data_IF_019329434675
#
_entry.id   IF_019329434675
#
_cell.length_a   1.000
_cell.length_b   1.000
_cell.length_c   1.000
_cell.angle_alpha   90.00
_cell.angle_beta   90.00
_cell.angle_gamma   90.00
#
_symmetry.space_group_name_H-M   'P 1'
#
loop_
_entity.id
_entity.type
_entity.pdbx_description
1 polymer ?
#
# COMPACT_ATOMS: atom_id res chain seq x y z
N UNK A 1 15.45 2.29 25.85
CA UNK A 1 14.73 3.56 26.10
C UNK A 1 13.55 2.74 26.81
N UNK A 2 12.61 3.41 27.90
CA UNK A 2 11.81 3.33 28.38
C UNK A 2 10.60 2.61 26.82
N UNK A 3 10.03 1.66 26.74
CA UNK A 3 8.91 1.30 25.37
C UNK A 3 7.66 2.46 25.78
N UNK A 4 7.76 3.46 25.72
CA UNK A 4 6.51 4.44 25.32
C UNK A 4 5.46 3.38 24.29
N UNK A 5 4.49 3.70 25.63
CA UNK A 5 3.53 3.30 24.75
C UNK A 5 2.14 4.70 24.33
N UNK A 6 1.73 5.05 22.90
CA UNK A 6 1.28 5.94 22.48
C UNK A 6 -0.07 6.41 23.70
N UNK A 7 -0.84 5.23 23.90
CA UNK A 7 -1.91 4.93 25.00
C UNK A 7 -2.06 5.77 26.45
N UNK A 8 -0.35 5.63 26.86
CA UNK A 8 0.03 6.42 28.30
C UNK A 8 0.30 7.94 28.12
N UNK A 9 0.30 8.44 26.80
CA UNK A 9 0.77 9.84 26.64
C UNK A 9 -0.25 10.70 26.09
N UNK A 10 -1.51 10.09 25.95
CA UNK A 10 -3.09 11.12 25.98
C UNK A 10 -3.56 11.16 27.38
N UNK A 11 -3.71 12.38 27.39
CA UNK A 11 -3.79 13.10 28.59
C UNK A 11 -2.68 13.44 29.55
N UNK A 12 -1.70 13.76 28.68
CA UNK A 12 -0.34 13.91 30.10
C UNK A 12 -0.24 15.33 29.49
N UNK A 13 0.33 16.33 30.71
CA UNK A 13 -0.33 17.90 30.27
C UNK A 13 1.27 18.32 29.63
N UNK A 14 2.50 17.47 30.25
CA UNK A 14 4.05 17.69 29.86
C UNK A 14 4.57 17.36 28.74
N UNK A 15 4.29 16.68 27.78
CA UNK A 15 4.72 15.97 26.90
C UNK A 15 5.74 16.27 25.83
N UNK A 16 5.56 17.42 25.80
CA UNK A 16 7.15 18.50 25.35
C UNK A 16 8.29 18.26 26.40
N UNK A 17 8.45 18.50 27.38
CA UNK A 17 9.57 17.98 28.23
C UNK A 17 9.65 16.84 27.88
N UNK A 18 8.83 15.90 28.11
CA UNK A 18 9.78 14.33 27.73
C UNK A 18 10.00 14.18 26.46
N UNK A 19 9.20 14.28 25.50
CA UNK A 19 10.08 14.43 24.04
C UNK A 19 11.37 15.10 24.12
N UNK A 20 11.62 16.27 25.13
CA UNK A 20 13.38 16.68 25.45
C UNK A 20 14.14 15.39 26.14
N UNK A 21 13.67 15.62 27.05
CA UNK A 21 14.54 13.92 27.90
C UNK A 21 14.99 13.03 27.02
N UNK A 22 13.82 12.68 26.23
CA UNK A 22 13.98 11.57 25.30
C UNK A 22 15.02 11.74 24.03
N UNK A 23 14.79 12.82 23.66
CA UNK A 23 15.80 13.39 22.72
C UNK A 23 17.07 13.46 23.52
N UNK A 24 17.06 13.95 24.63
CA UNK A 24 18.70 13.86 25.21
C UNK A 24 19.43 12.82 25.31
N UNK A 25 18.19 11.62 26.42
CA UNK A 25 19.09 10.40 26.05
C UNK A 25 19.62 9.90 25.05
N UNK A 26 18.26 9.87 23.66
CA UNK A 26 19.44 9.82 22.71
C UNK A 26 20.25 10.08 22.04
N UNK A 27 20.85 11.20 21.92
CA UNK A 27 21.66 12.38 21.94
C UNK A 27 22.87 11.21 22.24
N UNK A 28 22.92 11.20 23.80
CA UNK A 28 23.97 10.49 24.85
C UNK A 28 24.00 8.98 24.31
N UNK A 29 23.20 8.44 23.85
CA UNK A 29 23.23 6.94 23.64
C UNK A 29 23.83 7.01 22.08
N UNK A 30 23.91 7.91 21.32
CA UNK A 30 24.73 8.10 19.97
C UNK A 30 26.38 8.59 20.38
N UNK A 31 26.77 9.57 21.31
CA UNK A 31 27.74 9.61 21.73
C UNK A 31 28.45 8.61 22.43
N UNK A 32 27.68 8.04 23.49
CA UNK A 32 28.09 6.71 23.62
C UNK A 32 28.66 4.91 22.64
N UNK A 33 27.63 5.51 22.07
CA UNK A 33 28.44 4.76 20.62
C UNK A 33 29.60 4.75 20.06
N UNK A 34 29.60 6.04 19.79
CA UNK A 34 31.07 6.53 19.24
C UNK A 34 32.38 6.22 20.00
N UNK A 35 31.70 6.21 20.96
CA UNK A 35 32.60 6.52 22.55
C UNK A 35 33.55 5.15 22.98
N UNK A 36 32.21 4.01 22.42
CA UNK A 36 32.61 2.59 22.71
C UNK A 36 32.32 2.56 24.06
N UNK A 37 31.24 2.82 24.68
CA UNK A 37 30.07 2.43 25.70
C UNK A 37 29.70 1.46 26.31
N UNK A 38 28.88 1.14 27.43
CA UNK A 38 28.82 0.32 28.00
C UNK A 38 27.97 -1.00 27.02
N UNK A 39 28.12 -2.60 26.89
CA UNK A 39 27.28 -3.18 26.06
C UNK A 39 26.04 -3.23 26.54
N UNK A 40 25.63 -2.86 27.45
CA UNK A 40 23.62 -2.80 27.89
C UNK A 40 23.35 -1.49 27.10
N UNK A 41 23.52 -0.44 26.81
CA UNK A 41 23.36 0.77 26.86
C UNK A 41 23.66 0.37 25.10
N UNK A 42 24.63 -0.34 23.90
CA UNK A 42 24.66 -0.21 22.56
C UNK A 42 23.54 -1.09 22.37
N UNK A 43 22.92 -2.24 23.27
CA UNK A 43 21.76 -3.25 22.80
C UNK A 43 20.78 -2.39 23.08
N UNK A 44 20.40 -1.44 23.21
CA UNK A 44 18.99 -0.86 23.03
C UNK A 44 19.12 0.06 21.90
N UNK A 45 20.49 0.29 21.46
CA UNK A 45 19.89 0.59 20.24
C UNK A 45 19.80 -0.01 19.20
N UNK A 46 20.56 -1.26 19.40
CA UNK A 46 20.24 -2.46 18.50
C UNK A 46 18.76 -3.00 18.48
N UNK A 47 18.55 -3.17 19.48
CA UNK A 47 16.93 -3.95 19.49
C UNK A 47 16.00 -2.97 18.91
N UNK A 48 15.91 -1.57 18.88
CA UNK A 48 14.93 -0.71 18.51
C UNK A 48 15.75 -1.02 16.87
N UNK A 49 16.75 -1.02 16.11
CA UNK A 49 16.58 -1.37 14.93
C UNK A 49 16.24 -2.39 14.43
N UNK A 50 16.86 -3.35 15.09
CA UNK A 50 16.24 -5.00 15.06
C UNK A 50 14.35 -5.04 14.73
N UNK A 51 14.05 -4.38 15.64
CA UNK A 51 12.36 -4.26 15.51
C UNK A 51 11.62 -3.53 14.21
N UNK A 52 12.74 -2.81 13.66
CA UNK A 52 12.74 -1.82 12.41
C UNK A 52 12.59 -2.55 11.14
N UNK A 53 13.75 -3.13 11.17
CA UNK A 53 14.31 -4.25 9.99
C UNK A 53 13.43 -5.95 10.43
N UNK A 54 12.85 -6.15 11.31
CA UNK A 54 11.99 -7.81 11.31
C UNK A 54 10.69 -7.21 10.94
N UNK A 55 10.20 -5.34 10.84
CA UNK A 55 9.20 -5.81 10.48
C UNK A 55 9.09 -4.96 8.99
N UNK A 56 10.27 -4.44 8.66
CA UNK A 56 10.80 -4.31 7.09
C UNK A 56 10.43 -5.69 5.95
N UNK A 57 11.27 -6.66 6.61
CA UNK A 57 11.20 -7.74 5.88
C UNK A 57 9.91 -8.47 5.93
N UNK A 58 9.03 -8.95 7.11
CA UNK A 58 8.08 -9.05 7.13
C UNK A 58 6.59 -8.40 6.34
N UNK A 59 7.20 -7.00 6.28
CA UNK A 59 6.54 -6.58 4.80
C UNK A 59 6.76 -6.40 3.99
N UNK A 60 8.24 -6.80 3.09
CA UNK A 60 8.62 -7.11 1.83
C UNK A 60 8.34 -8.69 1.66
N UNK A 61 8.22 -9.85 2.68
CA UNK A 61 7.78 -11.35 2.55
C UNK A 61 6.63 -11.32 2.19
N UNK A 62 5.61 -10.39 2.80
CA UNK A 62 4.02 -10.46 2.63
C UNK A 62 4.28 -10.18 1.34
N UNK A 63 4.49 -9.00 0.83
CA UNK A 63 4.53 -8.48 -0.65
C UNK A 63 4.79 -9.33 -1.83
N UNK A 64 6.37 -10.34 -1.58
CA UNK A 64 6.79 -11.57 -2.13
C UNK A 64 5.58 -12.53 -2.49
N UNK A 65 5.07 -12.90 -1.32
CA UNK A 65 4.08 -13.98 -1.32
C UNK A 65 2.67 -13.65 -2.29
N UNK A 66 1.92 -12.24 -2.12
CA UNK A 66 1.43 -11.85 -2.93
C UNK A 66 1.65 -11.63 -4.50
N UNK A 67 2.81 -11.14 -4.91
CA UNK A 67 3.38 -11.68 -6.24
C UNK A 67 3.63 -12.51 -6.73
N UNK A 68 4.06 -13.63 -5.67
CA UNK A 68 3.62 -15.03 -6.00
C UNK A 68 2.61 -16.12 -6.55
N UNK A 69 1.61 -15.37 -5.57
CA UNK A 69 0.53 -16.05 -5.97
C UNK A 69 -0.65 -15.14 -6.78
N UNK A 70 0.14 -14.06 -7.56
CA UNK A 70 -0.40 -13.39 -8.41
C UNK A 70 0.48 -13.66 -10.16
N UNK A 71 1.66 -14.23 -9.93
CA UNK A 71 2.45 -14.71 -10.77
C UNK A 71 3.02 -13.39 -11.71
N UNK A 72 3.51 -12.70 -10.80
CA UNK A 72 3.86 -11.55 -10.75
C UNK A 72 5.39 -10.96 -10.68
N UNK A 73 6.35 -10.30 -11.76
CA UNK A 73 7.57 -10.22 -11.22
C UNK A 73 7.80 -9.39 -10.35
N UNK A 74 8.82 -10.36 -8.49
CA UNK A 74 9.07 -9.22 -8.17
C UNK A 74 10.78 -9.05 -7.94
N UNK A 75 11.61 -8.87 -8.84
CA UNK A 75 12.97 -8.40 -9.74
C UNK A 75 12.11 -6.62 -9.60
N UNK A 76 10.75 -6.39 -10.11
CA UNK A 76 10.85 -4.97 -10.15
C UNK A 76 10.11 -3.97 -9.45
N UNK A 77 10.25 -4.77 -7.61
CA UNK A 77 10.31 -4.00 -6.47
C UNK A 77 11.02 -3.10 -6.63
N UNK A 78 11.64 -1.78 -6.03
CA UNK A 78 12.18 -0.83 -5.82
C UNK A 78 12.31 -0.74 -4.12
N UNK A 79 10.76 -0.79 -3.44
CA UNK A 79 10.46 -0.29 -2.53
C UNK A 79 9.17 -0.63 -1.74
N UNK A 80 9.29 -0.90 -0.46
CA UNK A 80 8.18 -1.56 0.00
C UNK A 80 7.79 -0.52 1.23
N UNK A 81 7.06 0.44 1.73
CA UNK A 81 6.47 1.46 2.38
C UNK A 81 5.05 0.72 2.93
N UNK A 82 5.11 0.34 4.20
CA UNK A 82 3.96 0.59 5.04
C UNK A 82 3.53 1.94 5.65
N UNK A 83 2.30 2.34 5.24
CA UNK A 83 2.34 3.37 5.52
C UNK A 83 1.74 3.73 7.27
N UNK A 84 1.79 4.92 8.17
CA UNK A 84 1.36 5.13 9.64
C UNK A 84 0.01 5.05 9.75
N UNK A 85 -0.86 4.23 10.13
CA UNK A 85 -2.23 4.65 11.11
C UNK A 85 -2.28 4.81 12.09
N UNK A 86 -3.51 5.79 12.11
CA UNK A 86 -3.69 6.07 13.99
C UNK A 86 -4.70 5.19 14.42
N UNK A 87 -5.27 4.47 13.29
CA UNK A 87 -6.08 3.68 13.94
C UNK A 87 -5.47 2.33 14.06
N UNK A 88 -5.28 1.69 15.02
CA UNK A 88 -5.02 0.48 15.12
C UNK A 88 -5.73 -1.12 15.01
N UNK A 89 -7.18 -0.73 14.83
CA UNK A 89 -7.68 -1.81 15.00
C UNK A 89 -7.97 -2.27 12.77
N UNK A 90 -7.51 -0.99 11.92
CA UNK A 90 -7.28 -1.48 11.19
C UNK A 90 -5.79 -1.64 10.07
N UNK A 91 -5.50 -2.73 9.54
CA UNK A 91 -4.14 -2.87 8.85
C UNK A 91 -3.92 -1.87 7.83
N UNK A 92 -2.87 -0.90 8.31
CA UNK A 92 -2.51 -0.08 7.51
C UNK A 92 -1.76 -0.38 6.34
N UNK A 93 -2.35 0.18 4.94
CA UNK A 93 -1.74 0.36 3.26
C UNK A 93 -0.62 -0.17 3.45
N UNK A 94 0.06 -1.15 2.36
CA UNK A 94 1.40 -0.56 2.04
C UNK A 94 1.58 0.13 0.90
N UNK A 95 2.34 0.94 0.31
CA UNK A 95 2.40 1.20 -0.71
C UNK A 95 4.28 0.13 -1.18
N UNK A 96 3.99 -0.01 -2.84
CA UNK A 96 4.79 -0.68 -3.79
C UNK A 96 5.49 0.60 -4.51
N UNK A 97 6.94 0.72 -4.58
CA UNK A 97 7.32 1.49 -5.27
C UNK A 97 8.11 0.98 -6.50
N UNK A 98 7.74 0.51 -7.81
CA UNK A 98 8.40 -0.16 -8.93
C UNK A 98 9.45 0.27 -9.56
N UNK A 99 10.28 -0.26 -10.30
CA UNK A 99 11.69 0.58 -10.99
C UNK A 99 10.70 1.43 -12.20
N UNK A 100 10.25 0.53 -12.73
CA UNK A 100 9.32 1.92 -13.95
C UNK A 100 7.69 1.37 -13.87
N UNK A 101 6.50 2.91 -14.40
CA UNK A 101 5.26 3.07 -14.40
C UNK A 101 4.75 1.87 -15.24
N UNK A 102 5.38 1.46 -16.57
CA UNK A 102 5.04 0.33 -17.54
C UNK A 102 4.77 -0.87 -16.46
N UNK A 103 5.47 -1.18 -15.22
CA UNK A 103 5.38 -2.42 -14.94
C UNK A 103 4.06 -3.26 -13.50
N UNK A 104 3.62 -1.33 -13.17
CA UNK A 104 2.70 -1.27 -12.92
C UNK A 104 1.37 -1.81 -13.62
N UNK A 105 1.01 -1.63 -14.31
CA UNK A 105 0.23 -2.25 -15.53
C UNK A 105 0.43 -3.66 -15.56
N UNK A 106 1.29 -4.56 -15.90
CA UNK A 106 1.66 -5.33 -15.62
C UNK A 106 0.41 -5.56 -14.50
N UNK A 107 1.46 -5.56 -13.42
CA UNK A 107 1.43 -6.48 -12.26
C UNK A 107 -0.19 -6.34 -11.59
N UNK A 108 -1.31 -5.00 -12.43
CA UNK A 108 -2.63 -4.78 -11.94
C UNK A 108 -3.26 -5.73 -12.68
N UNK A 109 -2.90 -5.72 -13.97
CA UNK A 109 -3.27 -7.32 -14.85
C UNK A 109 -3.00 -8.30 -13.77
N UNK A 110 -2.14 -8.62 -13.75
CA UNK A 110 -2.16 -9.93 -13.17
C UNK A 110 -2.71 -10.33 -12.05
N UNK A 111 -3.11 -9.35 -10.93
CA UNK A 111 -3.76 -9.00 -9.85
C UNK A 111 -4.90 -9.52 -10.19
N UNK A 112 -5.79 -8.74 -11.43
CA UNK A 112 -7.21 -8.73 -11.97
C UNK A 112 -7.64 -10.13 -12.32
N UNK A 113 -6.30 -10.73 -13.17
CA UNK A 113 -6.16 -12.07 -13.51
C UNK A 113 -6.52 -13.11 -12.58
N UNK A 114 -6.07 -12.74 -11.57
CA UNK A 114 -5.77 -13.90 -10.49
C UNK A 114 -6.49 -13.61 -9.22
N UNK A 115 -7.36 -12.67 -9.29
CA UNK A 115 -8.38 -11.84 -8.40
C UNK A 115 -8.65 -12.98 -7.33
N UNK A 116 -9.16 -14.14 -7.59
CA UNK A 116 -9.93 -15.26 -7.20
C UNK A 116 -8.80 -16.01 -6.03
N UNK A 117 -7.69 -15.61 -6.06
CA UNK A 117 -6.39 -16.07 -5.11
C UNK A 117 -6.15 -15.13 -4.22
N UNK A 118 -6.54 -13.93 -3.91
CA UNK A 118 -6.19 -12.65 -3.56
C UNK A 118 -7.33 -11.95 -2.80
N UNK A 119 -8.54 -12.24 -3.01
CA UNK A 119 -10.19 -12.01 -2.70
C UNK A 119 -10.20 -10.86 -1.56
N UNK A 120 -9.35 -10.88 -0.72
CA UNK A 120 -9.21 -10.22 0.63
C UNK A 120 -8.17 -8.66 0.22
N UNK A 121 -7.67 -8.45 -0.62
CA UNK A 121 -6.43 -7.81 -1.34
C UNK A 121 -6.85 -7.05 -2.12
N UNK A 122 -6.98 -5.49 -2.07
CA UNK A 122 -7.15 -4.50 -2.41
C UNK A 122 -6.39 -3.58 -2.91
N UNK A 123 -5.98 -4.05 -4.53
CA UNK A 123 -5.08 -3.04 -5.58
C UNK A 123 -5.67 -2.02 -5.52
N UNK A 124 -5.12 -0.73 -5.38
CA UNK A 124 -5.35 0.30 -6.33
C UNK A 124 -4.77 1.12 -6.98
N UNK A 125 -5.58 1.21 -7.79
CA UNK A 125 -5.37 1.57 -9.15
C UNK A 125 -4.33 2.79 -9.71
N UNK A 126 -4.69 3.83 -8.50
CA UNK A 126 -4.04 5.22 -8.14
C UNK A 126 -3.81 5.76 -9.46
N UNK A 127 -5.40 6.25 -9.97
CA UNK A 127 -5.93 7.38 -10.92
C UNK A 127 -5.72 8.86 -10.22
N UNK A 128 -5.23 9.38 -11.20
CA UNK A 128 -5.90 10.94 -10.84
C UNK A 128 -7.59 11.52 -10.96
N UNK A 129 -7.89 12.59 -10.16
CA UNK A 129 -9.33 12.63 -10.21
C UNK A 129 -9.77 12.78 -11.52
N UNK A 130 -8.81 13.44 -12.28
CA UNK A 130 -9.43 13.48 -14.05
C UNK A 130 -9.81 12.02 -14.73
N UNK A 131 -8.98 11.55 -14.13
CA UNK A 131 -9.17 9.98 -15.22
C UNK A 131 -10.16 9.38 -14.31
N UNK A 132 -10.46 9.58 -12.91
CA UNK A 132 -11.55 9.06 -12.01
C UNK A 132 -13.33 9.84 -12.50
N UNK A 133 -13.23 11.21 -12.53
CA UNK A 133 -14.32 11.75 -13.80
C UNK A 133 -14.53 11.32 -14.94
N UNK A 134 -13.56 11.12 -15.95
CA UNK A 134 -13.93 10.49 -17.25
C UNK A 134 -14.26 9.35 -17.18
N UNK A 135 -13.76 8.22 -16.32
CA UNK A 135 -14.45 6.65 -15.94
C UNK A 135 -16.00 7.04 -15.39
N UNK A 136 -16.31 7.98 -14.49
CA UNK A 136 -17.74 8.31 -13.94
C UNK A 136 -18.30 8.62 -15.63
N UNK A 137 -18.04 9.60 -16.49
CA UNK A 137 -18.71 10.03 -17.42
C UNK A 137 -19.16 8.94 -18.53
N UNK A 138 -17.97 8.48 -19.07
CA UNK A 138 -17.75 6.69 -19.90
C UNK A 138 -19.12 5.90 -19.47
N UNK A 139 -18.90 5.86 -17.51
CA UNK A 139 -20.01 4.52 -17.51
C UNK A 139 -21.38 5.17 -17.29
N UNK A 140 -21.55 6.48 -16.97
CA UNK A 140 -23.32 7.29 -17.09
C UNK A 140 -23.64 6.87 -18.84
N UNK A 141 -22.48 7.08 -20.04
CA UNK A 141 -22.19 7.20 -21.03
C UNK A 141 -23.24 5.68 -21.62
N UNK A 142 -22.07 4.53 -21.21
CA UNK A 142 -22.74 2.97 -21.48
C UNK A 142 -23.18 2.75 -20.68
N UNK A 143 -24.40 3.29 -19.73
CA UNK A 143 -25.72 3.04 -18.65
C UNK A 143 -26.58 3.71 -19.91
N UNK A 144 -26.16 4.61 -20.44
CA UNK A 144 -27.62 5.16 -21.44
C UNK A 144 -27.74 4.49 -22.84
N UNK A 145 -26.23 3.93 -23.56
CA UNK A 145 -26.44 3.97 -25.06
C UNK A 145 -26.80 2.79 -24.79
N UNK A 146 -26.73 1.25 -23.79
CA UNK A 146 -27.36 0.11 -23.06
C UNK A 146 -28.70 0.35 -23.02
N UNK A 147 -29.24 1.62 -22.79
CA UNK A 147 -30.61 1.34 -21.89
C UNK A 147 -31.17 1.54 -23.84
N UNK A 148 -30.20 2.31 -24.40
CA UNK A 148 -31.09 2.73 -25.65
C UNK A 148 -31.29 1.45 -26.77
N UNK A 149 -30.38 0.49 -26.39
CA UNK A 149 -29.96 -0.79 -27.27
C UNK A 149 -31.40 -2.13 -26.71
N UNK A 150 -31.50 -2.77 -28.07
CA UNK A 150 -33.12 -3.62 -27.55
C UNK A 150 -32.29 -4.65 -27.22
N UNK A 151 -33.17 -5.39 -26.03
CA UNK A 151 -32.67 -6.77 -25.47
C UNK A 151 -33.09 -7.86 -26.13
N UNK A 152 -32.97 -7.59 -28.07
CA UNK A 152 -32.83 -8.84 -28.84
C UNK A 152 -31.28 -8.56 -29.73
N UNK A 153 -30.53 -7.13 -29.02
CA UNK A 153 -29.24 -7.05 -29.82
C UNK A 153 -28.02 -7.89 -29.14
N UNK A 154 -27.90 -8.20 -30.04
CA UNK A 154 -26.51 -9.56 -30.16
C UNK A 154 -25.58 -8.66 -29.20
N UNK A 155 -25.52 -7.05 -29.35
CA UNK A 155 -23.87 -6.58 -29.08
C UNK A 155 -24.15 -5.77 -27.73
N UNK A 156 -23.59 -5.06 -27.20
CA UNK A 156 -23.86 -4.17 -25.91
C UNK A 156 -22.29 -3.35 -25.67
N UNK A 157 -22.75 -1.91 -25.32
CA UNK A 157 -21.27 -0.79 -25.21
C UNK A 157 -20.63 -1.40 -23.53
N UNK A 158 -19.50 -1.22 -23.83
CA UNK A 158 -18.26 -1.58 -22.89
C UNK A 158 -17.44 -0.21 -22.74
N UNK A 159 -16.66 0.03 -22.08
CA UNK A 159 -15.56 0.77 -21.76
C UNK A 159 -14.57 -0.21 -21.68
N UNK A 160 -13.68 0.31 -22.97
CA UNK A 160 -12.43 -0.56 -22.88
C UNK A 160 -11.08 0.37 -22.86
N UNK A 161 -10.26 -0.10 -22.41
CA UNK A 161 -9.01 0.30 -21.25
C UNK A 161 -8.81 2.25 -20.75
N UNK A 162 -10.12 2.04 -20.02
CA UNK A 162 -10.72 3.28 -19.10
C UNK A 162 -10.74 4.41 -19.64
N UNK A 163 -10.33 4.38 -21.56
CA UNK A 163 -10.86 6.07 -22.47
C UNK A 163 -11.86 5.65 -23.39
N UNK A 164 -12.14 4.97 -23.89
CA UNK A 164 -13.15 4.57 -24.63
C UNK A 164 -14.63 3.59 -25.05
N UNK A 165 -15.18 4.11 -25.23
CA UNK A 165 -16.92 3.54 -25.65
C UNK A 165 -16.54 2.89 -26.34
N UNK A 166 -17.09 1.38 -26.62
CA UNK A 166 -16.98 0.16 -27.69
C UNK A 166 -18.03 -0.34 -27.63
N UNK A 167 -18.67 -1.02 -28.76
CA UNK A 167 -19.82 -1.23 -28.99
C UNK A 167 -19.31 -3.15 -29.16
N UNK A 168 -19.22 -3.94 -28.49
CA UNK A 168 -19.08 -5.49 -28.19
C UNK A 168 -19.73 -6.46 -28.71
N UNK A 169 -19.77 -7.74 -29.16
CA UNK A 169 -20.80 -8.57 -29.32
C UNK A 169 -20.64 -9.61 -27.55
N UNK A 170 -21.90 -9.87 -27.54
CA UNK A 170 -21.91 -10.40 -26.13
C UNK A 170 -21.69 -12.25 -26.73
N UNK A 171 -20.71 -12.70 -25.63
CA UNK A 171 -20.24 -13.67 -25.32
C UNK A 171 -21.77 -15.32 -25.78
N UNK A 172 -21.05 -16.24 -26.84
CA UNK A 172 -21.80 -16.78 -26.71
C UNK A 172 -22.11 -17.41 -25.57
N UNK A 173 -23.11 -18.49 -24.91
CA UNK A 173 -23.37 -18.84 -24.25
C UNK A 173 -22.63 -20.40 -23.77
#
# INVERSE_FOLDING_TARGET
MVKVKAQELRGKKKLFHQLNELKTELQQLNVNKVTGGSPSKLSKIELANYDNIDKKKCDEDMVNNIFDSINADKDKIKKVIRLKTRDTSKIPPVIIELDNASDKISVLKAAYINRNKINEIYFNSDMTESERDLIKQLRSEVKLLNASLNQKDEYYYTIRNFKVVKLMKKPKQ
#
